data_IF_618396026333
#
_entry.id   IF_618396026333
#
_cell.length_a   1.000
_cell.length_b   1.000
_cell.length_c   1.000
_cell.angle_alpha   90.00
_cell.angle_beta   90.00
_cell.angle_gamma   90.00
#
_symmetry.space_group_name_H-M   'P 1'
#
loop_
_entity.id
_entity.type
_entity.pdbx_description
1 polymer ?
#
# COMPACT_ATOMS: atom_id res chain seq x y z
N UNK A 1 -2.97 -14.00 -21.04
CA UNK A 1 -3.13 -15.44 -20.95
C UNK A 1 -1.31 -16.73 -20.06
N UNK A 2 -0.25 -15.59 -20.83
CA UNK A 2 1.55 -16.19 -21.22
C UNK A 2 1.63 -15.99 -19.55
N UNK A 3 1.50 -14.92 -18.90
CA UNK A 3 1.84 -14.99 -17.32
C UNK A 3 1.26 -15.63 -16.59
N UNK A 4 -0.47 -15.92 -16.79
CA UNK A 4 -0.95 -17.36 -15.50
C UNK A 4 -0.11 -18.48 -16.20
N UNK A 5 0.02 -18.96 -17.36
CA UNK A 5 0.63 -20.21 -17.57
C UNK A 5 1.94 -20.52 -17.10
N UNK A 6 2.61 -19.31 -16.53
CA UNK A 6 4.10 -19.30 -16.32
C UNK A 6 3.80 -19.27 -14.57
N UNK A 7 2.88 -19.34 -14.28
CA UNK A 7 2.43 -19.19 -12.18
C UNK A 7 2.47 -20.51 -12.17
N UNK A 8 3.17 -21.14 -11.18
CA UNK A 8 2.84 -22.56 -10.57
C UNK A 8 1.49 -22.67 -9.62
N UNK A 9 1.30 -21.68 -9.42
CA UNK A 9 0.19 -21.59 -8.72
C UNK A 9 -0.74 -20.12 -8.31
N UNK A 10 -1.60 -20.25 -8.99
CA UNK A 10 -2.37 -18.96 -9.03
C UNK A 10 -3.08 -18.61 -7.70
N UNK A 11 -3.48 -19.26 -6.38
CA UNK A 11 -3.35 -18.70 -4.96
C UNK A 11 -1.84 -17.90 -4.47
N UNK A 12 -0.82 -18.10 -5.27
CA UNK A 12 0.52 -17.71 -4.90
C UNK A 12 1.41 -17.29 -5.77
N UNK A 13 0.91 -16.36 -6.17
CA UNK A 13 1.87 -15.63 -7.76
C UNK A 13 2.97 -15.45 -6.99
N UNK A 14 4.09 -15.43 -8.18
CA UNK A 14 5.28 -15.45 -7.55
C UNK A 14 6.00 -14.29 -8.94
N UNK A 15 5.92 -13.40 -8.47
CA UNK A 15 7.02 -12.05 -8.87
C UNK A 15 7.75 -11.98 -8.78
N UNK A 16 9.02 -11.98 -8.96
CA UNK A 16 10.12 -11.12 -8.67
C UNK A 16 10.28 -9.79 -8.27
N UNK A 17 10.68 -9.26 -7.15
CA UNK A 17 10.67 -7.73 -6.90
C UNK A 17 12.23 -7.30 -7.04
N UNK A 18 11.67 -6.02 -7.35
CA UNK A 18 12.99 -5.43 -7.82
C UNK A 18 12.87 -4.27 -6.68
N UNK A 19 14.20 -4.76 -5.51
CA UNK A 19 14.36 -3.93 -4.22
C UNK A 19 15.35 -2.92 -4.30
N UNK A 20 14.65 -1.50 -4.59
CA UNK A 20 15.70 -0.47 -4.45
C UNK A 20 16.48 0.36 -2.99
N UNK A 21 16.41 -0.80 -2.09
CA UNK A 21 16.88 -0.38 -0.80
C UNK A 21 16.17 0.13 0.18
N UNK A 22 16.75 0.14 1.29
CA UNK A 22 16.22 0.80 2.87
C UNK A 22 15.95 2.18 2.58
N UNK A 23 16.48 2.97 1.52
CA UNK A 23 16.56 4.65 1.36
C UNK A 23 16.88 5.04 2.28
N UNK A 24 19.09 5.32 2.13
CA UNK A 24 19.51 6.14 3.42
C UNK A 24 19.23 7.62 3.61
N UNK A 25 18.43 8.27 2.82
CA UNK A 25 18.03 9.62 2.04
C UNK A 25 17.65 9.84 3.69
N UNK A 26 16.85 9.60 4.23
CA UNK A 26 16.11 9.79 5.98
C UNK A 26 17.25 9.88 6.43
N UNK A 27 18.19 9.29 6.75
CA UNK A 27 19.34 9.09 7.71
C UNK A 27 20.40 10.26 7.29
N UNK A 28 20.50 10.13 6.06
CA UNK A 28 21.68 11.22 5.45
C UNK A 28 20.40 12.81 5.55
N UNK A 29 19.65 12.60 5.83
CA UNK A 29 18.93 14.26 6.25
C UNK A 29 19.13 14.09 7.34
N UNK A 30 18.60 13.52 8.43
CA UNK A 30 18.64 13.53 9.86
C UNK A 30 19.81 14.03 10.14
N UNK A 31 21.49 13.29 9.92
CA UNK A 31 22.44 13.23 9.95
C UNK A 31 23.29 14.96 9.81
N UNK A 32 22.69 16.03 8.47
CA UNK A 32 23.28 16.91 8.07
C UNK A 32 21.86 17.83 9.10
N UNK A 33 20.78 17.72 8.93
CA UNK A 33 20.04 18.50 10.14
C UNK A 33 20.90 18.72 11.57
N UNK A 34 21.43 17.56 12.04
CA UNK A 34 21.58 17.18 13.34
C UNK A 34 23.16 17.85 13.61
N UNK A 35 24.15 17.49 12.43
CA UNK A 35 25.43 18.12 12.07
C UNK A 35 25.24 19.81 12.04
N UNK A 36 24.70 20.02 11.36
CA UNK A 36 24.36 21.59 11.20
C UNK A 36 24.01 22.52 12.00
N UNK A 37 22.97 22.29 13.03
CA UNK A 37 22.45 22.44 14.28
C UNK A 37 23.29 22.30 14.92
N UNK A 38 24.23 21.40 15.55
CA UNK A 38 25.31 21.05 16.55
C UNK A 38 26.43 21.91 16.33
N UNK A 39 26.73 21.94 15.15
CA UNK A 39 27.69 22.69 14.71
C UNK A 39 27.64 24.38 14.55
N UNK A 40 26.43 25.12 14.26
CA UNK A 40 25.91 26.15 14.99
C UNK A 40 25.58 26.60 15.93
N UNK A 41 25.65 25.82 16.94
CA UNK A 41 25.28 25.77 18.52
C UNK A 41 26.68 25.75 19.27
N UNK A 42 27.51 25.28 18.75
CA UNK A 42 29.06 25.63 19.41
C UNK A 42 29.90 26.61 18.71
N UNK A 43 29.37 27.25 17.53
CA UNK A 43 29.91 28.41 17.67
C UNK A 43 29.17 29.79 18.24
N UNK A 44 28.09 29.45 18.08
CA UNK A 44 27.29 30.37 19.39
C UNK A 44 28.19 30.52 20.77
N UNK A 45 28.43 29.65 21.15
CA UNK A 45 29.15 29.39 22.10
C UNK A 45 30.35 29.92 22.57
N UNK A 46 30.67 29.96 21.49
CA UNK A 46 31.92 30.97 21.21
C UNK A 46 32.25 32.04 21.36
N UNK A 47 31.02 33.35 21.26
CA UNK A 47 31.10 34.38 21.43
C UNK A 47 29.68 34.53 22.57
N UNK A 48 29.90 35.43 23.47
CA UNK A 48 29.42 35.89 24.65
C UNK A 48 27.60 36.31 23.94
N UNK A 49 26.75 36.61 25.04
CA UNK A 49 25.74 36.90 24.58
C UNK A 49 25.46 38.14 24.38
N UNK A 50 25.90 39.03 24.71
CA UNK A 50 26.35 40.70 24.25
C UNK A 50 26.74 40.79 22.94
N UNK A 51 27.43 40.20 22.67
CA UNK A 51 28.19 40.34 20.95
C UNK A 51 27.22 39.74 20.16
N UNK A 52 26.88 38.81 20.51
CA UNK A 52 25.69 38.00 19.89
C UNK A 52 24.42 38.92 19.53
N UNK A 53 23.78 39.85 20.61
CA UNK A 53 22.90 40.94 20.38
C UNK A 53 23.02 41.86 19.42
N UNK A 54 24.38 42.58 20.17
CA UNK A 54 24.66 43.38 18.59
C UNK A 54 25.00 43.53 17.67
N UNK A 55 25.50 42.17 17.33
CA UNK A 55 25.56 42.07 15.60
C UNK A 55 24.07 41.50 15.24
N UNK A 56 23.10 40.68 15.74
CA UNK A 56 22.49 40.56 15.19
C UNK A 56 21.05 41.58 15.20
N UNK A 57 21.64 43.29 15.85
CA UNK A 57 20.59 44.50 15.79
C UNK A 57 21.71 44.53 14.39
N UNK A 58 22.87 44.75 14.47
CA UNK A 58 23.43 45.32 13.38
C UNK A 58 23.10 44.90 12.03
N UNK A 59 23.21 43.37 11.98
CA UNK A 59 22.61 42.17 10.77
C UNK A 59 22.10 41.57 11.07
N UNK A 60 20.54 42.00 10.66
CA UNK A 60 19.29 40.94 10.98
C UNK A 60 19.33 39.53 10.55
N UNK A 61 20.28 39.67 9.56
CA UNK A 61 20.33 38.26 8.34
C UNK A 61 21.24 37.72 9.06
N UNK A 62 21.74 37.57 10.13
CA UNK A 62 22.68 36.51 11.05
C UNK A 62 21.66 36.27 12.06
N UNK A 63 20.46 36.45 12.26
CA UNK A 63 19.60 36.20 13.28
C UNK A 63 19.57 34.32 13.04
N UNK A 64 19.44 33.83 14.14
CA UNK A 64 18.76 32.14 13.92
C UNK A 64 17.33 32.09 13.44
N UNK A 65 17.35 31.86 12.17
CA UNK A 65 15.87 31.51 11.78
C UNK A 65 15.63 30.30 11.93
N UNK A 66 14.07 30.10 11.75
CA UNK A 66 13.76 28.54 12.35
C UNK A 66 14.10 27.32 11.74
N UNK A 67 14.96 27.25 10.75
CA UNK A 67 14.98 26.24 10.32
C UNK A 67 16.07 25.24 10.96
N UNK A 68 16.47 25.50 12.18
CA UNK A 68 17.64 24.55 13.30
C UNK A 68 17.12 24.21 14.29
N UNK A 69 15.64 24.65 14.27
CA UNK A 69 14.67 23.71 15.24
C UNK A 69 13.68 23.04 14.50
N UNK A 70 13.19 22.98 13.73
CA UNK A 70 12.74 22.45 12.69
C UNK A 70 13.10 20.92 12.99
N UNK A 71 12.31 19.77 13.15
CA UNK A 71 12.08 18.37 13.38
C UNK A 71 12.71 17.99 11.73
N UNK A 72 13.94 17.14 11.57
CA UNK A 72 13.94 16.45 10.07
C UNK A 72 12.93 15.72 9.77
N UNK A 73 12.28 16.17 8.60
CA UNK A 73 11.11 15.44 8.09
C UNK A 73 11.55 14.12 7.58
N UNK A 74 10.81 12.79 7.78
CA UNK A 74 11.27 11.72 7.65
C UNK A 74 10.18 11.51 6.45
N UNK A 75 10.75 10.76 4.79
CA UNK A 75 10.25 10.73 3.93
C UNK A 75 10.00 9.27 3.78
N UNK A 76 8.81 8.91 3.45
CA UNK A 76 9.12 7.14 3.52
C UNK A 76 8.84 7.16 1.79
N UNK A 77 10.26 6.82 1.68
CA UNK A 77 11.08 6.06 0.41
C UNK A 77 9.97 4.77 0.56
N UNK A 78 9.52 4.25 -1.17
CA UNK A 78 9.22 2.73 -1.50
C UNK A 78 10.68 2.15 -1.76
N UNK A 79 10.63 1.32 -0.54
CA UNK A 79 11.36 0.09 -1.26
C UNK A 79 11.62 -0.80 -2.03
N UNK A 80 10.43 -0.79 -2.77
CA UNK A 80 10.37 -1.89 -4.14
C UNK A 80 10.00 -0.85 -5.51
N UNK A 81 10.30 -1.02 -6.53
CA UNK A 81 10.02 -0.76 -8.03
C UNK A 81 8.80 -1.03 -8.10
N UNK A 82 7.88 -0.32 -8.84
CA UNK A 82 6.69 -1.23 -9.72
C UNK A 82 7.53 -1.93 -10.71
N UNK A 83 6.70 -2.96 -10.98
CA UNK A 83 6.65 -4.09 -11.69
C UNK A 83 6.61 -3.69 -13.44
N UNK A 84 7.79 -3.50 -13.90
CA UNK A 84 8.04 -3.07 -15.10
C UNK A 84 7.54 -3.11 -16.76
N UNK A 85 7.00 -4.57 -16.40
CA UNK A 85 6.00 -5.57 -17.21
C UNK A 85 4.74 -4.91 -17.61
N UNK A 86 3.93 -4.67 -16.66
CA UNK A 86 2.87 -3.99 -16.26
C UNK A 86 2.32 -2.55 -15.74
N UNK A 87 1.66 -2.16 -16.68
CA UNK A 87 1.10 -0.88 -16.38
C UNK A 87 0.64 -0.04 -14.45
N UNK A 88 0.89 0.34 -14.19
CA UNK A 88 0.72 1.06 -13.01
C UNK A 88 -0.87 1.52 -13.46
N UNK A 89 -1.97 0.87 -12.70
CA UNK A 89 -3.40 1.04 -13.09
C UNK A 89 -3.71 2.49 -11.61
N UNK A 90 -3.52 1.95 -10.54
CA UNK A 90 -3.30 2.65 -9.21
C UNK A 90 -2.59 2.59 -8.23
N UNK A 91 -2.13 3.24 -7.17
CA UNK A 91 -1.14 3.09 -6.11
C UNK A 91 -2.13 4.11 -4.83
N UNK A 92 -2.53 3.98 -3.77
CA UNK A 92 -2.77 4.62 -2.84
C UNK A 92 -2.24 3.84 -1.59
N UNK A 93 -2.45 4.74 -0.40
CA UNK A 93 -1.48 4.48 0.58
C UNK A 93 -3.03 4.33 1.77
N UNK A 94 -2.92 3.26 2.50
CA UNK A 94 -3.78 2.87 3.36
C UNK A 94 -3.57 2.24 4.95
N UNK A 95 -3.88 3.39 5.79
CA UNK A 95 -3.99 3.68 6.95
C UNK A 95 -4.50 2.34 7.53
N UNK A 96 -3.60 1.42 8.44
CA UNK A 96 -3.90 0.25 8.75
C UNK A 96 -4.36 0.13 10.28
N UNK A 97 -4.31 1.50 11.02
CA UNK A 97 -4.72 1.88 11.94
C UNK A 97 -6.38 2.67 12.54
N UNK A 98 -6.53 3.01 11.19
CA UNK A 98 -8.03 3.18 10.82
C UNK A 98 -9.12 2.08 10.33
N UNK A 99 -8.22 1.18 9.91
CA UNK A 99 -8.74 -0.09 9.02
C UNK A 99 -9.96 -0.56 9.97
N UNK A 100 -11.18 -1.07 9.00
CA UNK A 100 -12.10 -1.63 9.70
C UNK A 100 -12.10 -3.14 9.70
N UNK A 101 -12.07 -3.79 10.87
CA UNK A 101 -12.47 -5.48 10.71
C UNK A 101 -13.70 -5.97 9.61
N UNK A 102 -13.51 -6.60 8.64
CA UNK A 102 -14.37 -7.24 7.89
C UNK A 102 -15.57 -7.72 8.65
N UNK A 103 -16.31 -7.71 8.76
CA UNK A 103 -17.86 -7.74 9.07
C UNK A 103 -18.60 -8.75 8.58
N UNK A 104 -19.26 -9.84 9.01
CA UNK A 104 -20.09 -10.75 8.06
C UNK A 104 -20.70 -9.61 7.41
N UNK A 105 -21.88 -9.90 6.71
CA UNK A 105 -22.88 -9.21 6.09
C UNK A 105 -24.19 -9.69 6.90
N UNK A 106 -24.58 -8.25 7.42
CA UNK A 106 -26.07 -8.59 7.88
C UNK A 106 -26.92 -8.78 6.74
N UNK A 107 -28.09 -10.26 7.50
CA UNK A 107 -29.12 -10.12 7.07
C UNK A 107 -29.13 -11.50 5.63
N UNK A 108 -28.05 -11.93 5.78
CA UNK A 108 -27.44 -13.56 5.04
C UNK A 108 -27.74 -14.66 5.94
N UNK A 109 -28.86 -15.21 6.19
CA UNK A 109 -29.11 -16.04 7.32
C UNK A 109 -29.42 -17.17 5.76
N UNK A 110 -28.70 -18.06 5.04
CA UNK A 110 -28.62 -19.10 4.27
C UNK A 110 -28.30 -20.10 5.07
N UNK A 111 -29.52 -21.05 4.87
CA UNK A 111 -28.82 -22.52 5.51
C UNK A 111 -27.52 -22.99 5.18
N UNK A 112 -26.72 -23.19 6.61
CA UNK A 112 -25.58 -23.53 6.17
C UNK A 112 -24.21 -22.51 5.93
N UNK A 113 -24.72 -21.55 5.65
CA UNK A 113 -23.88 -19.93 6.02
C UNK A 113 -23.12 -20.11 7.24
N UNK A 114 -21.51 -19.66 6.92
CA UNK A 114 -21.10 -19.76 8.19
C UNK A 114 -20.22 -18.25 8.99
N UNK A 115 -21.50 -17.82 8.55
CA UNK A 115 -21.76 -16.43 8.63
C UNK A 115 -22.20 -16.01 10.23
N UNK A 116 -22.48 -17.56 11.34
CA UNK A 116 -22.77 -17.56 12.58
C UNK A 116 -21.33 -18.24 12.94
N UNK A 117 -20.80 -18.35 12.28
CA UNK A 117 -19.76 -19.31 13.14
C UNK A 117 -18.54 -18.49 13.38
N UNK A 118 -18.35 -17.34 12.48
CA UNK A 118 -16.99 -16.45 12.18
C UNK A 118 -17.49 -15.20 13.37
N UNK A 119 -16.68 -15.43 14.09
CA UNK A 119 -16.25 -13.85 14.50
C UNK A 119 -15.06 -13.39 14.23
N UNK A 120 -15.43 -11.55 14.17
CA UNK A 120 -14.53 -10.42 13.02
C UNK A 120 -12.85 -10.61 13.46
N UNK A 121 -12.42 -11.57 13.15
CA UNK A 121 -10.46 -11.39 13.68
C UNK A 121 -10.03 -9.80 13.38
N UNK A 122 -9.24 -9.92 14.03
CA UNK A 122 -8.66 -8.36 14.30
C UNK A 122 -7.53 -9.09 13.04
N UNK A 123 -7.27 -7.75 12.04
CA UNK A 123 -5.99 -7.72 11.26
C UNK A 123 -6.72 -8.93 9.56
N UNK A 124 -7.80 -9.00 9.56
CA UNK A 124 -8.78 -9.21 8.05
C UNK A 124 -9.42 -7.83 7.93
N UNK A 125 -8.85 -6.94 7.46
CA UNK A 125 -9.08 -5.68 6.68
C UNK A 125 -9.62 -5.43 5.49
N UNK A 126 -11.10 -4.78 5.46
CA UNK A 126 -11.18 -4.47 4.07
C UNK A 126 -10.48 -3.28 3.35
N UNK A 127 -9.99 -3.71 2.01
CA UNK A 127 -9.59 -2.54 1.22
C UNK A 127 -10.06 -1.87 0.19
N UNK A 128 -10.23 -0.93 0.43
CA UNK A 128 -11.28 -0.18 -0.63
C UNK A 128 -10.42 -0.23 -2.12
N UNK A 129 -10.55 -0.97 -3.01
CA UNK A 129 -10.35 -1.05 -4.37
C UNK A 129 -10.71 0.23 -5.42
N UNK A 130 -12.47 0.57 -5.08
CA UNK A 130 -12.62 1.56 -5.85
C UNK A 130 -13.41 0.71 -7.25
N UNK A 131 -14.01 1.87 -8.07
CA UNK A 131 -14.62 0.89 -9.33
C UNK A 131 -13.40 0.66 -10.27
N UNK A 132 -13.05 -0.42 -10.79
CA UNK A 132 -12.67 -0.91 -11.58
C UNK A 132 -12.77 -1.16 -12.89
N UNK A 133 -12.23 -1.49 -13.91
CA UNK A 133 -13.09 -2.35 -15.24
C UNK A 133 -13.29 -3.73 -15.34
N UNK A 134 -13.78 -3.89 -15.83
CA UNK A 134 -13.77 -5.89 -16.06
C UNK A 134 -12.28 -5.97 -16.03
N UNK A 135 -11.47 -7.05 -15.48
CA UNK A 135 -10.15 -7.36 -15.59
C UNK A 135 -9.64 -8.17 -14.89
N UNK A 136 -8.37 -8.50 -15.29
CA UNK A 136 -7.82 -9.16 -14.37
C UNK A 136 -6.88 -8.24 -13.73
N UNK A 137 -6.46 -8.26 -12.51
CA UNK A 137 -5.25 -7.35 -11.99
C UNK A 137 -4.22 -7.71 -10.39
N UNK A 138 -3.28 -7.27 -11.34
CA UNK A 138 -2.29 -8.17 -10.18
C UNK A 138 -1.99 -6.74 -9.00
N UNK A 139 -2.42 -7.07 -8.14
CA UNK A 139 -1.80 -6.34 -6.29
C UNK A 139 -0.71 -6.98 -5.95
N UNK A 140 -0.72 -5.56 -5.43
CA UNK A 140 1.03 -5.50 -4.43
C UNK A 140 0.62 -4.50 -3.50
N UNK A 141 0.96 -5.40 -2.33
CA UNK A 141 0.85 -4.37 -1.08
C UNK A 141 2.07 -4.94 -0.30
N UNK A 142 2.75 -3.31 0.31
CA UNK A 142 3.71 -3.32 0.65
C UNK A 142 3.86 -1.96 2.15
N UNK A 143 4.32 -3.12 2.90
CA UNK A 143 4.61 -2.65 4.63
C UNK A 143 6.54 -2.69 4.85
N UNK A 144 6.50 -1.40 4.79
CA UNK A 144 8.06 -1.34 5.45
C UNK A 144 9.00 -2.02 3.51
N UNK A 145 9.53 -2.99 4.37
CA UNK A 145 10.33 -4.40 3.75
C UNK A 145 9.55 -5.40 3.44
N UNK A 146 8.30 -5.60 3.83
CA UNK A 146 7.63 -7.07 3.61
C UNK A 146 6.84 -6.70 2.57
N UNK A 147 6.48 -7.55 1.27
CA UNK A 147 5.83 -7.30 0.47
C UNK A 147 4.92 -8.76 0.34
N UNK A 148 3.54 -8.64 -0.07
CA UNK A 148 2.62 -9.22 -0.89
C UNK A 148 1.94 -9.10 -1.96
N UNK A 149 1.94 -10.23 -2.87
CA UNK A 149 1.07 -10.01 -4.14
C UNK A 149 -0.04 -10.88 -4.14
N UNK A 150 -1.16 -10.55 -5.07
CA UNK A 150 -2.19 -11.16 -5.25
C UNK A 150 -2.86 -10.99 -6.62
N UNK A 151 -3.85 -11.49 -6.98
CA UNK A 151 -4.58 -11.60 -8.16
C UNK A 151 -6.20 -11.45 -8.13
N UNK A 152 -6.60 -9.83 -8.49
CA UNK A 152 -7.98 -9.37 -8.55
C UNK A 152 -8.78 -9.74 -9.92
N UNK A 153 -9.45 -10.50 -9.43
CA UNK A 153 -10.31 -10.28 -10.97
C UNK A 153 -11.54 -9.75 -10.77
N UNK A 154 -12.24 -8.56 -11.44
CA UNK A 154 -13.05 -8.06 -11.70
C UNK A 154 -13.90 -8.29 -12.88
N UNK A 155 -15.11 -8.99 -12.31
CA UNK A 155 -15.96 -9.26 -13.29
C UNK A 155 -17.88 -9.18 -12.77
N UNK A 156 -18.46 -8.59 -13.42
CA UNK A 156 -20.26 -8.81 -13.23
C UNK A 156 -21.16 -10.30 -13.13
N UNK A 157 -19.49 -11.17 -13.56
CA UNK A 157 -20.41 -12.63 -14.08
C UNK A 157 -19.56 -13.41 -12.97
N UNK A 158 -20.40 -14.44 -12.61
CA UNK A 158 -19.61 -15.77 -12.32
C UNK A 158 -20.15 -17.26 -13.43
N UNK A 159 -19.14 -17.86 -13.68
CA UNK A 159 -19.07 -19.17 -13.99
C UNK A 159 -19.52 -19.95 -12.92
N UNK A 160 -20.26 -21.20 -13.10
CA UNK A 160 -20.18 -22.48 -12.27
C UNK A 160 -19.97 -23.34 -13.66
N UNK A 161 -18.46 -24.61 -13.04
CA UNK A 161 -18.33 -25.72 -13.64
C UNK A 161 -18.91 -26.86 -13.20
N UNK A 162 -19.19 -27.91 -13.72
CA UNK A 162 -19.65 -28.96 -13.31
C UNK A 162 -19.00 -30.02 -14.69
N UNK A 163 -18.04 -31.34 -14.28
CA UNK A 163 -17.49 -32.37 -15.11
C UNK A 163 -18.26 -33.35 -14.33
N UNK A 164 -19.10 -34.01 -15.25
CA UNK A 164 -19.42 -35.25 -14.98
C UNK A 164 -18.76 -36.52 -16.14
N UNK A 165 -18.35 -37.58 -15.95
CA UNK A 165 -17.95 -38.35 -16.82
C UNK A 165 -16.84 -37.32 -18.05
N UNK A 166 -17.41 -37.29 -19.27
CA UNK A 166 -16.71 -36.96 -20.10
C UNK A 166 -17.17 -35.19 -20.78
N UNK A 167 -18.44 -34.82 -19.71
CA UNK A 167 -19.10 -33.67 -20.25
C UNK A 167 -18.57 -32.66 -19.22
N UNK A 168 -18.31 -31.90 -20.06
CA UNK A 168 -18.22 -30.37 -19.21
C UNK A 168 -19.19 -29.39 -19.81
N UNK A 169 -20.37 -29.26 -18.64
CA UNK A 169 -21.13 -28.43 -18.23
C UNK A 169 -20.63 -26.79 -17.92
N UNK A 170 -20.90 -25.86 -18.22
CA UNK A 170 -20.68 -24.44 -17.62
C UNK A 170 -22.23 -23.78 -17.23
N UNK A 171 -22.55 -23.08 -16.56
CA UNK A 171 -23.08 -21.72 -16.55
C UNK A 171 -22.94 -20.70 -15.85
N UNK A 172 -22.80 -19.76 -16.71
CA UNK A 172 -22.71 -18.51 -16.17
C UNK A 172 -24.20 -17.45 -15.61
N UNK A 173 -23.89 -16.49 -14.53
CA UNK A 173 -24.77 -16.11 -13.85
C UNK A 173 -23.81 -14.90 -13.62
N UNK A 174 -25.36 -13.85 -13.64
CA UNK A 174 -25.22 -12.31 -13.03
C UNK A 174 -24.70 -12.67 -11.63
N UNK A 175 -23.56 -11.59 -11.26
CA UNK A 175 -23.29 -11.65 -9.88
C UNK A 175 -24.54 -10.49 -8.70
N UNK A 176 -25.57 -10.47 -9.71
CA UNK A 176 -26.18 -8.77 -8.95
C UNK A 176 -27.82 -9.93 -8.65
N UNK A 177 -28.02 -10.20 -9.76
CA UNK A 177 -29.96 -11.47 -9.54
C UNK A 177 -29.60 -12.54 -9.69
N UNK A 178 -28.09 -12.84 -10.23
CA UNK A 178 -28.28 -14.55 -10.29
C UNK A 178 -28.76 -14.95 -11.43
N UNK A 179 -29.06 -14.27 -12.63
CA UNK A 179 -30.03 -14.42 -13.74
C UNK A 179 -28.74 -15.07 -14.29
N UNK A 180 -29.55 -15.70 -15.58
CA UNK A 180 -28.54 -16.41 -16.18
C UNK A 180 -28.34 -15.42 -17.54
N UNK A 181 -27.05 -16.05 -18.01
CA UNK A 181 -26.35 -15.17 -18.60
C UNK A 181 -25.52 -15.77 -20.07
N UNK A 182 -26.53 -15.96 -21.15
CA UNK A 182 -26.00 -16.54 -22.08
C UNK A 182 -25.12 -16.25 -22.68
N UNK A 183 -24.33 -16.67 -23.38
CA UNK A 183 -23.04 -16.41 -24.49
C UNK A 183 -21.85 -15.06 -23.78
N UNK A 184 -21.41 -15.54 -22.55
CA UNK A 184 -20.60 -14.34 -21.98
C UNK A 184 -19.36 -15.70 -22.31
N UNK A 185 -18.19 -15.10 -23.13
CA UNK A 185 -16.79 -15.44 -23.58
C UNK A 185 -15.99 -15.32 -22.55
#
# INVERSE_FOLDING_TARGET
MAFLRQQKNLHRIVVQPQYLGDGLNNTLTWLWDNWYGKSRRVMQRTFSSQSRQNVTQALPELQLGNAIIKPSRYAQNNQFSPLKKYPLVEQFRYPLWQAKPVEPQQGVKLEGASSNFISPQPGNIYIPLGKQEPGLYLVEAMVGGYRATTVVFVSDTVALSKVSGNELLVWTAGKKQGEAKPGSE
#
